data_IF_820633007779
#
_entry.id   IF_820633007779
#
_cell.length_a   1.000
_cell.length_b   1.000
_cell.length_c   1.000
_cell.angle_alpha   90.00
_cell.angle_beta   90.00
_cell.angle_gamma   90.00
#
_symmetry.space_group_name_H-M   'P 1'
#
loop_
_entity.id
_entity.type
_entity.pdbx_description
1 polymer ?
#
# COMPACT_ATOMS: atom_id res chain seq x y z
N UNK A 1 -13.75 7.13 14.11
CA UNK A 1 -13.81 6.15 12.75
C UNK A 1 -13.76 4.66 13.34
N UNK A 2 -14.17 3.64 13.51
CA UNK A 2 -13.29 2.44 14.13
C UNK A 2 -12.57 1.99 13.64
N UNK A 3 -11.45 1.83 14.00
CA UNK A 3 -10.22 1.13 13.35
C UNK A 3 -9.30 0.83 14.13
N UNK A 4 -9.48 -0.91 14.20
CA UNK A 4 -8.84 -2.02 14.79
C UNK A 4 -9.05 -2.31 15.92
N UNK A 5 -9.11 -3.77 15.37
CA UNK A 5 -9.13 -4.79 16.90
C UNK A 5 -8.11 -4.71 17.85
N UNK A 6 -8.29 -4.79 19.15
CA UNK A 6 -7.39 -4.87 20.22
C UNK A 6 -6.90 -6.04 20.72
N UNK A 7 -6.12 -7.09 20.79
CA UNK A 7 -6.26 -8.15 21.30
C UNK A 7 -4.91 -7.82 22.81
N UNK A 8 -5.59 -8.33 23.97
CA UNK A 8 -4.27 -7.90 24.99
C UNK A 8 -3.44 -9.33 24.57
N UNK A 9 -1.90 -9.28 24.97
CA UNK A 9 -0.87 -10.29 25.20
C UNK A 9 -1.64 -12.05 24.46
N UNK A 10 -1.32 -12.14 22.99
CA UNK A 10 -1.11 -13.59 22.96
C UNK A 10 -0.35 -14.29 22.80
N UNK A 11 0.26 -15.15 23.47
CA UNK A 11 1.65 -15.37 23.60
C UNK A 11 1.48 -17.05 22.46
N UNK A 12 2.30 -16.36 21.60
CA UNK A 12 2.44 -16.87 19.92
C UNK A 12 2.98 -18.21 19.96
N UNK A 13 3.52 -18.77 21.41
CA UNK A 13 4.41 -20.06 21.26
C UNK A 13 3.32 -21.35 21.44
N UNK A 14 2.06 -21.05 20.93
CA UNK A 14 1.42 -22.19 20.32
C UNK A 14 0.38 -22.93 18.95
N UNK A 15 1.14 -22.19 18.25
CA UNK A 15 0.90 -22.35 17.12
C UNK A 15 1.62 -24.23 16.51
N UNK A 16 0.64 -25.25 17.06
CA UNK A 16 1.12 -26.61 16.86
C UNK A 16 1.82 -26.73 15.16
N UNK A 17 3.09 -27.43 15.21
CA UNK A 17 4.02 -27.68 13.92
C UNK A 17 3.56 -29.15 13.85
N UNK A 18 2.16 -29.55 13.05
CA UNK A 18 1.26 -30.61 12.54
C UNK A 18 2.20 -31.16 11.97
N UNK A 19 3.00 -31.86 11.77
CA UNK A 19 4.16 -32.76 10.97
C UNK A 19 3.44 -34.33 10.59
N UNK A 20 2.79 -33.99 9.47
CA UNK A 20 2.21 -35.08 8.41
C UNK A 20 2.66 -35.11 6.85
N UNK A 21 3.48 -36.32 7.16
CA UNK A 21 4.43 -36.88 6.12
C UNK A 21 3.47 -37.19 4.56
N UNK A 22 3.48 -36.77 3.57
CA UNK A 22 3.22 -36.80 2.45
C UNK A 22 4.04 -36.85 1.40
N UNK A 23 5.02 -37.59 1.49
CA UNK A 23 6.01 -38.31 -0.08
C UNK A 23 5.48 -38.71 -1.07
N UNK A 24 4.82 -38.75 -1.89
CA UNK A 24 3.80 -39.20 -2.93
C UNK A 24 4.43 -38.53 -4.11
N UNK A 25 5.10 -39.34 -5.12
CA UNK A 25 5.80 -39.35 -6.17
C UNK A 25 5.12 -38.77 -7.35
N UNK A 26 5.59 -37.40 -7.99
CA UNK A 26 5.11 -36.56 -9.50
C UNK A 26 6.51 -36.91 -9.73
N UNK A 27 6.51 -38.15 -10.81
CA UNK A 27 7.21 -38.35 -12.09
C UNK A 27 6.50 -37.41 -12.74
N UNK A 28 6.96 -35.94 -13.58
CA UNK A 28 6.67 -34.63 -14.17
C UNK A 28 8.33 -34.83 -14.83
N UNK A 29 8.22 -35.03 -16.14
CA UNK A 29 9.28 -34.56 -17.00
C UNK A 29 9.67 -33.02 -16.84
N UNK A 30 10.68 -32.92 -16.37
CA UNK A 30 10.98 -31.42 -15.99
C UNK A 30 11.06 -31.06 -17.46
N UNK A 31 10.46 -30.14 -18.21
CA UNK A 31 10.07 -29.43 -18.97
C UNK A 31 11.48 -28.60 -19.33
N UNK A 32 12.35 -28.46 -20.30
CA UNK A 32 13.47 -27.69 -20.93
C UNK A 32 13.60 -26.32 -19.58
N UNK A 33 15.13 -26.23 -19.01
CA UNK A 33 14.85 -24.81 -18.56
C UNK A 33 14.71 -23.77 -19.46
N UNK A 34 13.82 -22.81 -19.00
CA UNK A 34 13.34 -21.97 -19.84
C UNK A 34 14.55 -20.57 -20.03
N UNK A 35 15.48 -20.29 -21.15
CA UNK A 35 16.17 -19.74 -21.11
C UNK A 35 16.12 -18.81 -20.48
N UNK A 36 16.49 -18.47 -19.45
CA UNK A 36 15.71 -16.90 -18.47
C UNK A 36 17.35 -15.70 -19.38
N UNK A 37 16.18 -15.45 -20.68
CA UNK A 37 17.07 -14.02 -20.72
C UNK A 37 17.33 -13.42 -19.76
N UNK A 38 18.81 -13.06 -19.57
CA UNK A 38 19.42 -12.00 -18.86
C UNK A 38 18.47 -10.98 -18.19
N UNK A 39 17.94 -10.27 -17.25
CA UNK A 39 17.48 -8.95 -17.57
C UNK A 39 17.99 -7.98 -18.16
N UNK A 40 17.28 -7.59 -18.68
CA UNK A 40 17.73 -6.24 -19.71
C UNK A 40 18.32 -4.95 -18.73
N UNK A 41 19.41 -4.87 -19.35
CA UNK A 41 20.18 -3.79 -18.98
C UNK A 41 19.37 -2.45 -18.83
N UNK A 42 19.17 -1.87 -17.17
CA UNK A 42 18.84 -0.84 -17.49
C UNK A 42 19.19 0.17 -18.51
N UNK A 43 17.96 1.15 -19.58
CA UNK A 43 19.00 1.39 -20.62
C UNK A 43 20.02 2.56 -20.10
N UNK A 44 21.19 2.59 -20.54
CA UNK A 44 21.89 3.56 -20.17
C UNK A 44 21.73 4.98 -21.33
N UNK A 45 20.43 4.55 -21.72
CA UNK A 45 20.44 6.06 -22.69
C UNK A 45 20.87 7.36 -22.30
N UNK A 46 21.57 7.97 -23.20
CA UNK A 46 21.67 9.51 -22.44
C UNK A 46 20.86 10.37 -22.45
N UNK A 47 20.59 10.47 -20.95
CA UNK A 47 19.71 11.64 -20.30
C UNK A 47 19.74 12.73 -21.29
N UNK A 48 19.11 12.93 -22.42
CA UNK A 48 18.70 14.02 -23.03
C UNK A 48 18.73 14.98 -22.13
N UNK A 49 19.55 16.41 -22.65
CA UNK A 49 18.97 17.87 -21.15
C UNK A 49 17.25 17.30 -21.95
N UNK A 50 17.35 17.82 -20.35
CA UNK A 50 15.48 18.32 -20.27
C UNK A 50 15.41 19.72 -20.72
N UNK A 51 15.13 19.79 -21.91
CA UNK A 51 14.48 20.74 -22.21
C UNK A 51 13.17 21.70 -22.00
N UNK A 52 13.02 22.54 -22.00
CA UNK A 52 11.80 23.14 -21.29
C UNK A 52 11.11 23.18 -22.83
N UNK A 53 9.52 23.01 -22.40
CA UNK A 53 8.47 23.33 -23.67
C UNK A 53 7.91 25.00 -23.70
N UNK A 54 7.71 25.14 -24.33
CA UNK A 54 7.02 26.06 -24.68
C UNK A 54 5.71 26.58 -23.86
N UNK A 55 5.56 27.72 -23.58
CA UNK A 55 4.67 28.24 -22.42
C UNK A 55 3.44 27.32 -22.91
N UNK A 56 1.86 27.09 -22.32
CA UNK A 56 0.84 26.67 -22.19
C UNK A 56 -0.14 26.40 -21.04
N UNK A 57 -1.61 26.64 -21.12
CA UNK A 57 -2.09 26.48 -19.94
C UNK A 57 -2.07 25.57 -19.23
N UNK A 58 -2.27 25.68 -17.99
CA UNK A 58 -2.31 24.52 -16.97
C UNK A 58 -3.51 23.68 -17.10
N UNK A 59 -3.08 22.46 -16.50
CA UNK A 59 -4.47 20.91 -16.40
C UNK A 59 -5.22 22.22 -15.56
N UNK A 60 -6.82 21.54 -15.56
CA UNK A 60 -7.68 22.43 -15.26
C UNK A 60 -8.06 21.54 -13.66
N UNK A 61 -7.90 23.23 -12.79
CA UNK A 61 -7.53 22.45 -11.66
C UNK A 61 -6.50 22.81 -10.59
N UNK A 62 -5.09 22.75 -11.22
CA UNK A 62 -3.81 22.94 -11.31
C UNK A 62 -3.44 24.20 -10.40
N UNK A 63 -3.63 24.99 -11.02
CA UNK A 63 -3.35 26.14 -10.43
C UNK A 63 -4.33 26.96 -9.00
N UNK A 64 -5.47 25.89 -8.41
CA UNK A 64 -5.90 26.17 -7.24
C UNK A 64 -5.63 25.08 -6.21
N UNK A 65 -4.78 24.30 -6.55
CA UNK A 65 -3.80 23.01 -6.11
C UNK A 65 -2.29 23.22 -5.63
N UNK A 66 -1.77 24.15 -6.62
CA UNK A 66 -0.64 23.89 -6.67
C UNK A 66 0.18 25.23 -6.87
N UNK A 67 1.19 25.79 -6.03
CA UNK A 67 2.04 26.85 -5.80
C UNK A 67 3.13 26.69 -6.55
N UNK A 68 3.38 27.09 -8.07
CA UNK A 68 4.45 26.38 -8.69
C UNK A 68 4.92 27.57 -9.72
N UNK A 69 5.70 26.62 -10.44
CA UNK A 69 6.39 27.94 -11.90
C UNK A 69 5.40 27.08 -13.00
N UNK A 70 4.55 27.47 -13.50
CA UNK A 70 3.80 26.36 -14.79
C UNK A 70 4.73 26.98 -15.94
N UNK A 71 5.27 27.92 -16.07
CA UNK A 71 6.27 28.00 -17.59
C UNK A 71 7.30 27.19 -17.52
N UNK A 72 7.54 26.15 -16.53
CA UNK A 72 8.57 24.75 -15.94
C UNK A 72 7.84 23.96 -16.30
N UNK A 73 8.19 23.16 -17.75
CA UNK A 73 7.79 21.81 -17.79
C UNK A 73 8.76 21.10 -18.88
N UNK A 74 8.99 19.99 -18.75
CA UNK A 74 9.22 19.34 -20.48
C UNK A 74 8.53 17.98 -21.06
N UNK A 75 7.13 18.02 -20.42
CA UNK A 75 6.07 17.21 -21.26
C UNK A 75 4.74 18.00 -21.13
N UNK A 76 4.09 17.64 -22.32
CA UNK A 76 2.68 18.72 -22.46
C UNK A 76 1.97 18.15 -21.66
N UNK A 77 1.20 19.24 -21.13
CA UNK A 77 -0.02 19.48 -20.04
C UNK A 77 -0.80 18.21 -20.41
N UNK A 78 -1.51 18.19 -21.77
CA UNK A 78 -2.14 16.99 -22.29
C UNK A 78 -2.01 15.80 -21.86
N UNK A 79 -0.68 15.64 -21.53
CA UNK A 79 -0.58 14.21 -20.91
C UNK A 79 -0.83 13.46 -19.22
N UNK A 80 -0.61 14.83 -18.62
CA UNK A 80 -0.84 15.11 -17.32
C UNK A 80 -2.54 14.49 -17.30
N UNK A 81 -3.23 13.83 -16.64
CA UNK A 81 -4.09 13.41 -16.22
C UNK A 81 -4.44 13.46 -14.68
N UNK A 82 -5.64 13.94 -14.59
CA UNK A 82 -6.18 13.36 -13.15
C UNK A 82 -6.57 12.29 -12.30
N UNK A 83 -5.69 12.23 -11.22
CA UNK A 83 -6.25 10.98 -10.48
C UNK A 83 -7.36 10.58 -9.60
N UNK A 84 -8.68 11.86 -9.62
CA UNK A 84 -9.70 12.02 -9.04
C UNK A 84 -9.83 12.50 -8.14
N UNK A 85 -8.98 11.84 -6.64
CA UNK A 85 -9.03 12.96 -5.43
C UNK A 85 -8.50 14.19 -6.01
N UNK A 86 -8.65 15.52 -5.62
CA UNK A 86 -7.40 16.68 -5.38
C UNK A 86 -6.61 16.61 -4.38
N UNK A 87 -5.72 17.32 -4.40
CA UNK A 87 -4.13 17.44 -3.89
C UNK A 87 -5.20 17.49 -2.10
N UNK A 88 -4.54 16.91 -1.33
CA UNK A 88 -5.38 16.40 -0.18
C UNK A 88 -6.59 16.07 0.32
N UNK A 89 -7.07 15.28 -0.78
CA UNK A 89 -8.55 15.09 -0.87
C UNK A 89 -8.55 13.99 -0.54
N UNK A 90 -7.91 12.97 -0.04
CA UNK A 90 -7.52 11.48 0.90
C UNK A 90 -8.03 12.15 2.10
N UNK A 91 -8.40 12.21 3.19
CA UNK A 91 -8.27 12.07 4.64
C UNK A 91 -7.21 11.41 4.82
N UNK A 92 -6.70 11.81 6.21
CA UNK A 92 -6.09 10.89 7.33
C UNK A 92 -6.87 10.32 8.46
N UNK A 93 -6.90 9.42 9.26
CA UNK A 93 -7.09 9.03 10.27
C UNK A 93 -6.24 9.64 11.70
N UNK A 94 -6.78 10.96 11.98
CA UNK A 94 -5.90 11.05 13.21
C UNK A 94 -6.19 11.14 14.42
N UNK A 95 -7.16 10.07 14.46
CA UNK A 95 -7.93 9.91 15.96
C UNK A 95 -8.39 8.20 15.77
N UNK A 96 -7.60 7.35 15.22
CA UNK A 96 -8.35 6.28 15.38
C UNK A 96 -8.70 5.60 16.61
N UNK A 97 -9.85 4.76 16.25
CA UNK A 97 -10.95 4.41 17.09
C UNK A 97 -10.73 3.10 17.55
N UNK A 98 -10.25 2.10 18.53
CA UNK A 98 -9.90 0.25 18.38
C UNK A 98 -11.11 -0.13 19.05
N UNK A 99 -11.65 -1.00 18.56
CA UNK A 99 -12.70 -2.04 19.36
C UNK A 99 -11.76 -3.57 19.74
N UNK A 100 -13.01 -4.62 20.47
CA UNK A 100 -11.93 -5.80 20.56
C UNK A 100 -12.13 -6.41 19.08
N UNK A 101 -11.20 -7.75 19.60
CA UNK A 101 -11.64 -8.51 17.92
C UNK A 101 -13.06 -9.19 18.09
N UNK A 102 -13.66 -9.58 19.26
CA UNK A 102 -15.17 -10.12 19.39
C UNK A 102 -16.18 -9.03 18.91
N UNK A 103 -16.11 -7.51 18.74
CA UNK A 103 -16.97 -6.79 17.91
C UNK A 103 -16.63 -6.67 16.85
N UNK A 104 -15.13 -7.01 15.91
CA UNK A 104 -14.51 -7.11 15.01
C UNK A 104 -14.94 -7.72 14.10
N UNK A 105 -15.53 -9.33 14.92
CA UNK A 105 -15.80 -10.64 13.88
C UNK A 105 -17.38 -10.09 13.61
N UNK A 106 -18.23 -8.94 14.41
CA UNK A 106 -19.63 -8.88 14.14
C UNK A 106 -19.70 -8.11 12.45
N UNK A 107 -18.89 -7.65 11.47
CA UNK A 107 -18.22 -6.89 10.38
C UNK A 107 -17.21 -7.15 9.59
N UNK A 108 -16.23 -7.84 10.30
CA UNK A 108 -15.21 -8.14 9.47
C UNK A 108 -15.20 -9.67 9.27
N UNK A 109 -15.08 -9.72 7.74
CA UNK A 109 -15.32 -11.43 7.30
C UNK A 109 -14.20 -12.58 7.47
N UNK A 110 -13.88 -13.47 7.97
CA UNK A 110 -13.11 -14.70 8.00
C UNK A 110 -11.64 -14.73 7.08
N UNK A 111 -12.34 -14.03 5.66
CA UNK A 111 -11.76 -13.70 4.82
C UNK A 111 -11.07 -12.36 4.11
N UNK A 112 -10.83 -11.44 4.64
CA UNK A 112 -10.55 -10.22 4.94
C UNK A 112 -8.91 -9.97 4.48
N UNK A 113 -8.39 -8.93 3.63
CA UNK A 113 -7.23 -8.66 4.55
C UNK A 113 -7.32 -7.51 5.15
N UNK A 114 -6.06 -7.71 6.45
CA UNK A 114 -5.55 -6.62 7.15
C UNK A 114 -4.17 -6.46 6.72
N UNK A 115 -4.00 -5.20 7.72
CA UNK A 115 -2.44 -4.78 7.81
C UNK A 115 -2.49 -5.26 9.59
N UNK A 116 -1.14 -6.17 9.79
CA UNK A 116 -0.91 -6.23 11.70
C UNK A 116 0.24 -5.49 11.76
N UNK A 117 0.40 -4.73 12.73
CA UNK A 117 1.47 -4.27 13.60
C UNK A 117 1.35 -4.25 14.78
N UNK A 118 2.44 -4.81 15.19
CA UNK A 118 2.85 -5.29 16.77
C UNK A 118 4.04 -4.37 17.40
N UNK A 119 3.97 -3.83 18.36
CA UNK A 119 5.08 -3.17 19.38
C UNK A 119 4.44 -3.17 20.38
N UNK A 120 5.80 -4.38 20.90
CA UNK A 120 6.01 -4.49 22.68
C UNK A 120 4.93 -5.61 22.84
N UNK A 121 3.88 -5.33 23.74
CA UNK A 121 3.01 -5.75 24.02
C UNK A 121 1.74 -5.47 23.59
N UNK A 122 1.51 -4.72 22.55
CA UNK A 122 0.12 -4.61 21.52
C UNK A 122 0.32 -4.62 19.95
N UNK A 123 -0.36 -5.53 19.56
CA UNK A 123 -1.08 -5.54 18.47
C UNK A 123 -2.11 -4.83 18.04
N UNK A 124 -2.22 -4.43 17.02
CA UNK A 124 -3.05 -3.91 15.87
C UNK A 124 -3.48 -4.33 14.31
N UNK A 125 -4.60 -4.17 14.23
CA UNK A 125 -5.23 -4.96 13.05
C UNK A 125 -6.05 -3.96 12.34
N UNK A 126 -5.34 -3.52 11.49
CA UNK A 126 -6.21 -2.77 10.56
C UNK A 126 -6.61 -3.22 8.87
N UNK A 127 -8.09 -3.34 9.07
CA UNK A 127 -9.05 -3.73 7.72
C UNK A 127 -8.67 -2.97 6.74
N UNK A 128 -8.05 -3.87 5.30
CA UNK A 128 -7.61 -2.54 4.31
C UNK A 128 -9.15 -2.06 3.53
N UNK A 129 -10.16 -2.72 4.05
CA UNK A 129 -11.67 -2.55 3.71
C UNK A 129 -11.63 -0.30 3.95
N UNK A 130 -11.17 -0.45 5.13
CA UNK A 130 -10.72 1.24 5.87
C UNK A 130 -9.69 1.76 5.42
N UNK A 131 -8.46 1.14 4.95
CA UNK A 131 -7.32 2.18 4.92
C UNK A 131 -7.75 2.66 3.44
N UNK A 132 -8.13 1.73 2.22
CA UNK A 132 -8.69 2.20 1.04
C UNK A 132 -8.72 3.61 0.79
N UNK A 133 -9.70 4.34 1.79
CA UNK A 133 -10.70 5.39 1.65
C UNK A 133 -9.27 6.64 2.65
N UNK A 134 -8.21 5.86 3.25
CA UNK A 134 -7.55 7.24 4.13
C UNK A 134 -5.90 7.13 3.65
N UNK A 135 -5.45 7.98 3.31
CA UNK A 135 -4.32 8.47 3.42
C UNK A 135 -3.06 7.91 4.23
N UNK A 136 -3.28 7.81 5.50
CA UNK A 136 -2.79 7.74 6.49
C UNK A 136 -3.62 7.39 8.07
N UNK A 137 -2.76 6.76 8.49
CA UNK A 137 -3.34 6.41 10.10
C UNK A 137 -2.51 6.38 11.29
N UNK A 138 -2.49 7.81 11.71
CA UNK A 138 -1.74 8.40 12.87
C UNK A 138 -2.18 7.67 14.15
N UNK A 139 -1.69 6.84 14.16
CA UNK A 139 -1.60 5.72 15.64
C UNK A 139 -0.63 5.83 16.79
N UNK A 140 -0.99 5.92 17.81
CA UNK A 140 0.12 5.83 19.09
C UNK A 140 -0.13 4.34 19.85
N UNK A 141 0.85 3.39 19.14
CA UNK A 141 1.05 2.46 19.66
C UNK A 141 2.46 1.55 20.52
N UNK A 142 2.48 1.14 21.74
CA UNK A 142 3.02 1.07 22.70
C UNK A 142 3.68 2.29 23.27
N UNK A 143 3.48 3.36 22.78
CA UNK A 143 3.75 4.92 23.62
C UNK A 143 4.91 4.84 22.06
N UNK A 144 3.93 4.81 20.90
CA UNK A 144 5.04 5.50 19.88
C UNK A 144 4.27 5.90 18.73
#
# INVERSE_FOLDING_TARGET
>A
MLVAACSPSVNVSSLDDGSGNLARELSGSVDDPAEVEPPTELSSAPIAPLELLPEEDPPRGAELEFITDFSKHTIPYSEILSGGPPKDGIPSIDRPQFVTVDEADEWLQDLEPVTVYEAASETRIYPIQILIWHEIVNDIVGGQ
#
